data_IF_005000529281
#
_entry.id   IF_005000529281
#
_cell.length_a   1.000
_cell.length_b   1.000
_cell.length_c   1.000
_cell.angle_alpha   90.00
_cell.angle_beta   90.00
_cell.angle_gamma   90.00
#
_symmetry.space_group_name_H-M   'P 1'
#
loop_
_entity.id
_entity.type
_entity.pdbx_description
1 polymer ?
#
# COMPACT_ATOMS: atom_id res chain seq x y z
N UNK A 1 -29.92 70.79 18.87
CA UNK A 1 -28.43 70.21 19.92
C UNK A 1 -28.61 68.92 19.73
N UNK A 2 -27.27 68.45 18.78
CA UNK A 2 -26.63 66.93 19.45
C UNK A 2 -26.99 65.45 19.82
N UNK A 3 -27.27 64.67 19.22
CA UNK A 3 -25.68 63.95 19.28
C UNK A 3 -25.65 62.65 17.99
N UNK A 4 -24.54 62.59 17.71
CA UNK A 4 -23.57 61.40 16.84
C UNK A 4 -24.01 60.16 17.86
N UNK A 5 -23.38 58.92 16.83
CA UNK A 5 -22.53 57.29 17.29
C UNK A 5 -23.73 56.88 17.31
N UNK A 6 -23.70 55.37 16.61
CA UNK A 6 -22.20 54.84 16.13
C UNK A 6 -22.40 53.97 15.27
N UNK A 7 -21.59 53.67 14.28
CA UNK A 7 -21.53 52.54 13.34
C UNK A 7 -21.20 51.14 14.25
N UNK A 8 -21.65 50.28 14.19
CA UNK A 8 -21.53 49.02 14.54
C UNK A 8 -21.11 47.73 12.82
N UNK A 9 -19.81 47.61 12.07
CA UNK A 9 -19.26 46.65 11.34
C UNK A 9 -18.87 45.55 12.39
N UNK A 10 -19.92 44.16 12.59
CA UNK A 10 -19.30 43.14 13.06
C UNK A 10 -18.35 42.63 11.38
N UNK A 11 -17.34 42.21 12.01
CA UNK A 11 -16.57 41.36 11.44
C UNK A 11 -16.97 39.83 11.44
N UNK A 12 -17.65 39.34 10.00
CA UNK A 12 -17.56 37.87 9.86
C UNK A 12 -16.57 36.99 9.67
N UNK A 13 -15.53 36.54 10.95
CA UNK A 13 -14.25 36.61 11.21
C UNK A 13 -14.19 34.56 10.30
N UNK A 14 -13.58 34.22 8.80
CA UNK A 14 -13.61 33.37 8.07
C UNK A 14 -13.42 31.89 9.04
N UNK A 15 -14.15 30.86 8.91
CA UNK A 15 -13.99 29.57 9.74
C UNK A 15 -13.16 29.09 8.58
N UNK A 16 -12.00 28.85 8.25
CA UNK A 16 -10.98 28.32 6.62
C UNK A 16 -9.84 27.73 7.41
N UNK A 17 -9.63 26.78 8.12
CA UNK A 17 -8.51 26.41 9.12
C UNK A 17 -8.84 25.05 8.95
N UNK A 18 -8.84 24.01 8.33
CA UNK A 18 -9.21 22.51 8.93
C UNK A 18 -8.53 21.68 7.12
N UNK A 19 -8.69 22.42 6.29
CA UNK A 19 -7.78 21.79 5.00
C UNK A 19 -6.14 21.75 4.96
N UNK A 20 -5.68 22.78 5.70
CA UNK A 20 -4.04 22.06 5.48
C UNK A 20 -3.40 21.04 5.95
N UNK A 21 -4.24 20.92 7.30
CA UNK A 21 -3.37 19.38 7.89
C UNK A 21 -3.18 18.22 7.23
N UNK A 22 -4.14 17.61 6.05
CA UNK A 22 -4.18 16.83 5.54
C UNK A 22 -3.44 16.53 4.10
N UNK A 23 -2.94 16.98 3.98
CA UNK A 23 -1.90 17.07 2.62
C UNK A 23 -0.06 17.04 3.34
N UNK A 24 0.02 16.85 4.16
CA UNK A 24 1.02 16.95 5.46
C UNK A 24 1.42 15.00 5.71
N UNK A 25 0.04 14.47 5.78
CA UNK A 25 0.46 12.80 6.54
C UNK A 25 0.32 11.95 5.29
N UNK A 26 0.88 10.58 6.01
CA UNK A 26 0.86 9.50 4.93
C UNK A 26 0.09 8.58 5.71
N UNK A 27 -1.14 8.20 6.08
CA UNK A 27 -1.90 7.58 7.59
C UNK A 27 -1.54 6.33 7.34
N UNK A 28 -1.50 5.63 6.02
CA UNK A 28 -1.24 3.90 5.79
C UNK A 28 -0.40 4.24 4.43
N UNK A 29 -0.47 2.72 4.32
CA UNK A 29 0.04 2.17 2.78
C UNK A 29 -0.29 3.00 1.67
N UNK A 30 0.53 3.25 1.24
CA UNK A 30 0.25 4.19 -0.18
C UNK A 30 -0.22 5.88 0.16
N UNK A 31 -0.69 6.00 1.66
CA UNK A 31 -1.24 7.45 1.51
C UNK A 31 -3.02 7.24 1.70
N UNK A 32 -3.42 8.94 1.45
CA UNK A 32 -4.81 8.76 1.29
C UNK A 32 -5.34 8.78 -0.33
N UNK A 33 -3.97 9.24 -1.55
CA UNK A 33 -4.33 8.81 -2.56
C UNK A 33 -3.55 8.01 -3.33
N UNK A 34 -3.52 6.84 -2.64
CA UNK A 34 -2.73 5.39 -3.26
C UNK A 34 -1.68 5.48 -4.29
N UNK A 35 -0.57 6.81 -3.56
CA UNK A 35 0.83 7.30 -3.98
C UNK A 35 0.81 8.31 -4.62
N UNK A 36 0.02 9.39 -5.44
CA UNK A 36 -0.03 9.89 -5.09
C UNK A 36 0.12 11.43 -4.18
N UNK A 37 1.19 12.20 -4.03
CA UNK A 37 1.17 13.32 -3.10
C UNK A 37 0.95 14.73 -3.63
N UNK A 38 0.79 15.05 -2.53
CA UNK A 38 0.39 17.15 -3.31
C UNK A 38 2.04 17.30 -3.64
N UNK A 39 1.57 18.32 -4.95
CA UNK A 39 2.38 18.64 -5.94
C UNK A 39 3.54 19.99 -4.88
N UNK A 40 4.80 19.48 -4.40
CA UNK A 40 5.61 20.73 -3.52
C UNK A 40 6.65 21.18 -4.15
N UNK A 41 6.98 22.12 -4.75
CA UNK A 41 8.36 22.45 -5.38
C UNK A 41 9.21 22.24 -4.41
N UNK A 42 9.52 21.75 -2.82
CA UNK A 42 9.89 21.65 -1.80
C UNK A 42 10.42 19.84 -1.81
N UNK A 43 9.68 19.40 -2.61
CA UNK A 43 10.08 17.76 -2.97
C UNK A 43 11.21 17.54 -3.94
N UNK A 44 12.07 16.73 -3.12
CA UNK A 44 13.06 16.42 -4.32
C UNK A 44 12.88 15.00 -5.50
N UNK A 45 13.31 15.48 -6.52
CA UNK A 45 12.96 14.58 -7.77
C UNK A 45 14.91 14.06 -8.20
N UNK A 46 15.95 14.72 -6.92
CA UNK A 46 17.03 14.12 -7.18
C UNK A 46 18.12 13.77 -5.75
N UNK A 47 18.18 12.39 -5.67
CA UNK A 47 19.42 12.16 -4.61
C UNK A 47 20.13 11.19 -4.53
N UNK A 48 21.34 10.80 -4.16
CA UNK A 48 22.00 9.83 -3.82
C UNK A 48 22.01 9.26 -2.47
N UNK A 49 23.03 8.46 -2.12
CA UNK A 49 23.17 7.85 -0.37
C UNK A 49 24.06 9.17 -0.02
N UNK A 50 24.48 10.21 -0.30
CA UNK A 50 24.64 11.48 0.15
C UNK A 50 23.97 12.93 0.16
N UNK A 51 24.07 12.95 -1.32
CA UNK A 51 23.12 13.77 -1.96
C UNK A 51 21.76 13.62 -1.58
N UNK A 52 20.90 14.60 -1.27
CA UNK A 52 19.26 15.43 -0.90
C UNK A 52 18.91 14.05 0.44
N UNK A 53 19.95 14.31 1.41
CA UNK A 53 19.60 13.12 2.36
C UNK A 53 19.28 13.74 3.57
N UNK A 54 18.52 13.92 4.30
CA UNK A 54 18.20 14.77 5.39
C UNK A 54 18.56 13.99 6.78
N UNK A 55 18.44 12.81 6.91
CA UNK A 55 18.98 11.67 7.53
C UNK A 55 19.25 10.33 7.33
N UNK A 56 19.37 9.52 7.12
CA UNK A 56 19.43 7.95 7.41
C UNK A 56 19.98 7.27 8.86
N UNK A 57 19.29 6.20 8.97
CA UNK A 57 19.26 5.14 9.99
C UNK A 57 19.58 3.87 9.63
N UNK A 58 20.32 3.12 10.48
CA UNK A 58 20.08 1.82 10.57
C UNK A 58 18.14 1.35 11.15
N UNK A 59 17.57 0.46 11.15
CA UNK A 59 16.52 -0.26 11.16
C UNK A 59 16.60 -1.70 11.51
N UNK A 60 16.69 -1.98 12.58
CA UNK A 60 16.87 -3.69 12.96
C UNK A 60 15.73 -4.49 12.41
N UNK A 61 16.18 -5.63 12.18
CA UNK A 61 15.21 -6.68 11.55
C UNK A 61 15.14 -6.54 9.92
N UNK A 62 14.24 -7.46 9.86
CA UNK A 62 13.78 -7.72 8.16
C UNK A 62 12.57 -7.34 7.79
N UNK A 63 11.82 -6.47 7.47
CA UNK A 63 10.38 -6.03 7.21
C UNK A 63 10.51 -5.27 6.03
N UNK A 64 9.06 -5.31 4.87
CA UNK A 64 8.83 -4.94 3.76
C UNK A 64 7.48 -3.86 3.88
N UNK A 65 7.32 -3.65 5.28
CA UNK A 65 6.09 -2.66 5.77
C UNK A 65 6.89 -1.10 5.31
N UNK A 66 5.90 -0.52 4.72
CA UNK A 66 5.72 0.97 3.97
C UNK A 66 5.62 1.68 5.32
N UNK A 67 6.73 2.76 5.51
CA UNK A 67 6.91 3.35 6.25
C UNK A 67 5.07 4.41 5.91
N UNK A 68 5.00 4.99 7.12
CA UNK A 68 3.82 5.94 7.39
C UNK A 68 4.10 7.26 8.41
N UNK A 69 3.63 8.59 8.14
CA UNK A 69 3.54 9.61 8.39
C UNK A 69 2.67 10.22 9.05
N UNK A 70 2.56 10.26 10.56
CA UNK A 70 1.75 11.76 10.82
C UNK A 70 2.56 12.74 11.62
N UNK A 71 1.97 13.97 11.54
CA UNK A 71 2.81 14.86 11.58
C UNK A 71 4.36 14.64 12.10
N UNK A 72 5.08 14.39 12.99
CA UNK A 72 6.89 14.23 13.33
C UNK A 72 6.99 12.94 13.82
N UNK A 73 5.90 12.02 13.74
CA UNK A 73 5.89 10.25 13.65
C UNK A 73 6.31 9.86 12.33
N UNK A 74 7.21 8.40 12.12
CA UNK A 74 7.58 7.85 11.23
C UNK A 74 7.13 6.74 11.87
N UNK A 75 6.78 5.54 11.80
CA UNK A 75 5.99 4.57 11.79
C UNK A 75 6.67 3.45 11.27
N UNK A 76 7.18 2.22 11.54
CA UNK A 76 7.88 1.21 10.89
C UNK A 76 7.44 -0.11 11.48
N UNK A 77 7.08 -1.30 10.86
CA UNK A 77 7.74 -2.05 12.02
C UNK A 77 8.41 -3.51 11.22
N UNK A 78 8.88 -4.49 12.38
CA UNK A 78 10.08 -5.22 11.71
C UNK A 78 10.31 -6.52 12.55
N UNK A 79 10.52 -7.85 11.80
CA UNK A 79 10.92 -8.73 12.68
C UNK A 79 11.99 -9.18 12.90
N UNK A 80 12.70 -8.87 14.28
CA UNK A 80 13.90 -9.40 14.34
C UNK A 80 14.33 -11.24 14.88
N UNK A 81 14.73 -11.65 13.95
CA UNK A 81 15.15 -13.23 14.33
C UNK A 81 16.66 -12.73 14.92
N UNK A 82 17.29 -13.73 16.09
CA UNK A 82 18.51 -13.69 16.38
C UNK A 82 19.21 -15.18 16.03
N UNK A 83 18.38 -15.52 15.07
CA UNK A 83 18.95 -16.98 14.25
C UNK A 83 19.65 -16.62 12.73
N UNK A 84 19.71 -17.46 12.14
CA UNK A 84 20.80 -17.06 10.50
C UNK A 84 19.47 -17.00 9.56
N UNK A 85 19.08 -16.40 9.15
CA UNK A 85 18.18 -16.07 8.11
C UNK A 85 18.39 -16.06 6.85
N UNK A 86 17.95 -16.65 5.62
CA UNK A 86 18.29 -16.53 4.35
C UNK A 86 17.65 -15.12 3.51
N UNK A 87 19.12 -14.41 3.28
CA UNK A 87 18.74 -13.05 2.84
C UNK A 87 18.04 -13.13 1.61
N UNK A 88 17.05 -11.89 1.68
CA UNK A 88 16.24 -11.69 0.09
C UNK A 88 17.05 -11.74 -0.92
N UNK A 89 16.49 -12.74 -1.79
CA UNK A 89 16.76 -12.44 -2.82
C UNK A 89 15.89 -11.63 -4.65
N UNK A 90 17.06 -10.97 -5.11
CA UNK A 90 16.20 -9.57 -5.73
C UNK A 90 15.61 -10.54 -7.49
N UNK A 91 14.93 -10.06 -8.03
CA UNK A 91 13.72 -9.76 -9.22
C UNK A 91 12.87 -11.07 -9.29
N UNK A 92 12.86 -11.21 -10.99
CA UNK A 92 11.94 -12.47 -10.84
C UNK A 92 12.95 -13.51 -11.19
N UNK A 93 12.92 -14.15 -10.17
CA UNK A 93 13.62 -15.69 -10.77
C UNK A 93 12.93 -16.99 -10.28
N UNK A 94 13.53 -18.22 -11.32
CA UNK A 94 12.47 -19.32 -10.74
C UNK A 94 13.45 -19.86 -9.46
N UNK A 95 12.31 -20.07 -8.68
CA UNK A 95 12.72 -20.57 -7.31
C UNK A 95 13.03 -21.96 -7.00
N UNK A 96 12.91 -22.70 -8.01
CA UNK A 96 12.91 -24.04 -7.80
C UNK A 96 11.12 -24.55 -7.54
N UNK A 97 11.55 -26.29 -6.96
CA UNK A 97 10.50 -26.97 -7.01
C UNK A 97 10.46 -26.57 -5.46
N UNK A 98 10.77 -25.58 -4.96
CA UNK A 98 10.52 -25.78 -3.10
C UNK A 98 9.86 -23.90 -3.22
N UNK A 99 9.60 -23.00 -4.28
CA UNK A 99 8.78 -21.83 -4.61
C UNK A 99 9.48 -20.93 -3.58
N UNK A 100 10.70 -21.16 -3.12
CA UNK A 100 11.61 -19.85 -1.95
C UNK A 100 11.16 -19.67 -0.87
N UNK A 101 10.34 -21.23 -0.82
CA UNK A 101 9.94 -21.18 0.74
C UNK A 101 10.79 -21.23 2.15
N UNK A 102 10.83 -20.81 3.10
CA UNK A 102 11.76 -20.40 4.40
C UNK A 102 10.68 -20.15 5.35
N UNK A 103 11.21 -21.19 6.69
CA UNK A 103 10.78 -21.00 7.60
C UNK A 103 11.15 -20.82 8.79
N UNK A 104 11.54 -19.87 9.69
CA UNK A 104 12.22 -19.57 10.90
C UNK A 104 11.95 -20.77 12.37
N UNK A 105 12.68 -20.83 12.33
CA UNK A 105 12.68 -22.22 13.78
C UNK A 105 13.26 -21.15 14.91
N UNK A 106 13.99 -19.92 14.98
CA UNK A 106 14.05 -19.37 15.98
C UNK A 106 13.38 -17.99 16.64
N UNK A 107 13.39 -18.05 17.50
CA UNK A 107 12.14 -16.58 18.29
C UNK A 107 12.62 -15.28 17.75
N UNK A 108 11.54 -15.22 16.72
CA UNK A 108 11.41 -13.82 16.66
C UNK A 108 10.61 -12.52 16.91
N UNK A 109 10.60 -11.64 17.19
CA UNK A 109 10.31 -10.30 18.02
C UNK A 109 9.70 -9.38 17.00
N UNK A 110 8.57 -9.24 16.83
CA UNK A 110 7.80 -8.02 16.18
C UNK A 110 7.62 -7.10 16.92
N UNK A 111 8.36 -5.79 16.20
CA UNK A 111 8.07 -4.63 16.61
C UNK A 111 8.08 -3.09 15.59
N UNK A 112 7.40 -2.40 16.78
CA UNK A 112 7.02 -1.26 15.93
C UNK A 112 7.98 -0.09 16.27
N UNK A 113 8.16 0.53 15.91
CA UNK A 113 9.07 1.58 15.72
C UNK A 113 8.31 3.11 15.68
N UNK A 114 8.78 3.89 16.50
CA UNK A 114 8.09 5.23 16.19
C UNK A 114 9.67 6.00 16.07
N UNK A 115 9.83 6.80 14.69
CA UNK A 115 10.82 7.56 14.48
C UNK A 115 10.50 8.96 14.38
N UNK A 116 11.29 9.79 14.81
CA UNK A 116 11.45 10.95 14.46
C UNK A 116 11.82 12.12 13.51
N UNK A 117 10.42 12.70 12.69
CA UNK A 117 10.78 13.15 11.46
C UNK A 117 11.63 13.85 11.09
N UNK A 118 11.84 14.88 12.10
CA UNK A 118 13.21 15.99 11.75
C UNK A 118 14.77 14.85 12.04
N UNK A 119 14.85 14.33 13.49
CA UNK A 119 16.09 13.99 13.44
C UNK A 119 16.58 12.57 12.85
N UNK A 120 15.82 11.73 12.60
CA UNK A 120 15.87 10.44 12.73
C UNK A 120 15.94 9.25 13.79
N UNK A 121 15.92 10.01 15.05
CA UNK A 121 16.14 9.11 16.33
C UNK A 121 15.19 7.95 16.45
N UNK A 122 15.03 7.11 16.78
CA UNK A 122 14.11 6.03 17.42
C UNK A 122 13.99 6.40 18.19
N UNK A 123 12.55 7.18 18.68
CA UNK A 123 11.93 7.67 20.14
C UNK A 123 11.48 6.59 20.90
N UNK A 124 11.16 5.44 20.24
CA UNK A 124 10.63 4.12 20.75
C UNK A 124 10.71 2.86 19.84
N UNK A 125 10.94 1.82 20.33
CA UNK A 125 10.91 0.80 19.57
C UNK A 125 10.28 -0.57 20.72
N UNK A 126 9.12 -0.53 20.50
CA UNK A 126 8.05 -1.64 20.99
C UNK A 126 7.92 -2.94 20.38
N UNK A 127 8.60 -3.95 21.29
CA UNK A 127 8.70 -4.92 21.63
C UNK A 127 6.96 -5.79 21.61
N UNK A 128 5.85 -6.31 20.48
CA UNK A 128 4.50 -5.74 20.81
C UNK A 128 4.58 -8.11 21.22
N UNK A 129 5.81 -8.46 20.69
CA UNK A 129 5.49 -10.27 20.97
C UNK A 129 6.83 -10.68 20.43
N UNK A 130 7.63 -11.69 21.64
CA UNK A 130 8.13 -12.59 20.49
C UNK A 130 7.77 -13.77 20.60
N UNK A 131 7.96 -14.67 19.14
CA UNK A 131 7.58 -16.11 19.17
C UNK A 131 8.24 -16.86 18.17
N UNK A 132 8.03 -18.25 17.61
CA UNK A 132 8.42 -18.82 16.87
C UNK A 132 7.60 -18.26 15.77
N UNK A 133 7.40 -17.65 14.28
CA UNK A 133 6.39 -17.54 13.57
C UNK A 133 5.69 -18.96 13.25
N UNK A 134 4.14 -18.60 12.95
CA UNK A 134 3.34 -19.59 13.06
C UNK A 134 3.09 -20.71 11.64
N UNK A 135 3.59 -19.87 10.53
CA UNK A 135 3.41 -19.95 9.03
C UNK A 135 5.18 -19.51 8.34
N UNK A 136 5.17 -20.23 7.18
CA UNK A 136 6.57 -20.15 6.31
C UNK A 136 6.50 -18.91 5.23
N UNK A 137 7.05 -18.56 4.97
CA UNK A 137 7.05 -17.12 3.53
C UNK A 137 7.77 -17.04 2.73
N UNK A 138 7.98 -16.96 1.35
CA UNK A 138 8.80 -16.57 0.03
C UNK A 138 10.21 -16.15 1.29
N UNK A 139 11.17 -16.56 0.45
CA UNK A 139 12.48 -15.64 1.11
C UNK A 139 12.45 -14.42 0.79
N UNK A 140 11.47 -13.75 -0.93
CA UNK A 140 11.22 -12.37 -0.68
C UNK A 140 10.25 -11.83 0.13
N UNK A 141 9.62 -12.40 1.07
CA UNK A 141 8.58 -11.67 2.16
C UNK A 141 9.63 -11.91 3.54
N UNK A 142 8.68 -10.75 4.44
CA UNK A 142 9.53 -10.92 5.81
C UNK A 142 8.14 -11.50 6.83
N UNK A 143 8.32 -11.46 7.89
CA UNK A 143 7.21 -11.96 8.62
C UNK A 143 6.44 -10.67 9.30
N UNK A 144 6.66 -9.34 9.01
CA UNK A 144 6.45 -8.40 9.11
C UNK A 144 6.26 -7.15 7.83
N UNK A 145 5.79 -7.72 6.93
CA UNK A 145 5.72 -6.99 5.50
C UNK A 145 4.18 -6.04 5.81
N UNK A 146 3.40 -6.48 6.41
CA UNK A 146 1.82 -5.59 6.82
C UNK A 146 2.67 -3.87 7.42
N UNK A 147 1.81 -3.00 6.26
CA UNK A 147 2.10 -1.17 6.63
C UNK A 147 1.38 -1.05 7.60
N UNK A 148 1.52 -0.60 8.97
CA UNK A 148 0.56 0.02 9.84
C UNK A 148 -0.95 1.18 9.12
N UNK A 149 -1.24 1.52 10.46
CA UNK A 149 -2.09 2.46 9.77
C UNK A 149 -2.53 3.40 11.12
N UNK A 150 -2.73 4.56 10.66
CA UNK A 150 -3.06 5.42 11.76
C UNK A 150 -4.02 6.82 11.61
N UNK A 151 -4.70 7.03 12.29
CA UNK A 151 -6.07 8.13 13.04
C UNK A 151 -5.35 9.21 13.30
N UNK A 152 -3.82 9.80 13.95
CA UNK A 152 -3.42 10.66 14.54
C UNK A 152 -3.22 10.40 16.14
N UNK A 153 -4.03 9.51 16.29
CA UNK A 153 -4.52 9.12 17.69
C UNK A 153 -3.45 7.65 18.71
N UNK A 154 -3.30 7.23 17.26
CA UNK A 154 -3.00 5.30 17.61
C UNK A 154 -2.63 5.17 16.23
N UNK A 155 -1.78 4.28 16.36
CA UNK A 155 -0.92 3.32 15.33
C UNK A 155 -1.45 1.73 15.36
N UNK A 156 -1.93 1.09 14.54
CA UNK A 156 -2.54 -0.17 13.91
C UNK A 156 -1.99 -1.01 13.32
N UNK A 157 -1.31 -1.56 13.66
CA UNK A 157 -0.65 -2.93 13.42
C UNK A 157 -1.09 -4.34 12.85
N UNK A 158 -0.88 -4.85 11.82
CA UNK A 158 -1.41 -6.83 11.81
C UNK A 158 0.33 -6.93 11.41
N UNK A 159 0.08 -8.31 12.39
CA UNK A 159 1.44 -9.02 12.04
C UNK A 159 0.89 -10.42 11.67
N UNK A 160 0.45 -11.06 9.91
CA UNK A 160 -0.44 -12.21 9.58
C UNK A 160 0.52 -13.37 9.89
N UNK A 161 1.56 -13.37 9.71
CA UNK A 161 2.39 -14.55 10.05
C UNK A 161 2.33 -15.11 10.99
N UNK A 162 1.88 -14.16 12.47
CA UNK A 162 1.57 -14.89 13.84
C UNK A 162 -0.09 -14.35 14.33
N UNK A 163 -0.66 -13.92 13.03
CA UNK A 163 -2.60 -13.29 13.63
C UNK A 163 -2.34 -12.57 14.53
N UNK A 164 -1.08 -11.48 15.31
CA UNK A 164 -1.82 -10.73 16.04
C UNK A 164 -1.89 -9.05 15.17
N UNK A 165 -3.16 -8.48 16.15
CA UNK A 165 -3.57 -7.42 15.57
C UNK A 165 -3.21 -6.33 17.04
N UNK A 166 -2.84 -5.05 17.04
CA UNK A 166 -2.22 -4.31 18.01
C UNK A 166 -2.85 -3.18 17.48
N UNK A 167 -3.09 -2.18 18.84
CA UNK A 167 -3.04 -0.50 18.56
C UNK A 167 -2.09 -0.44 19.79
N UNK A 168 -1.52 0.56 19.45
CA UNK A 168 -0.50 1.33 20.55
C UNK A 168 -0.57 2.98 20.30
N UNK A 169 -0.82 3.90 21.39
CA UNK A 169 -0.52 5.19 21.62
C UNK A 169 0.82 5.73 21.27
N UNK A 170 0.97 6.57 20.62
CA UNK A 170 2.17 7.15 20.31
C UNK A 170 3.56 7.76 21.17
N UNK A 171 2.83 7.21 22.11
CA UNK A 171 3.97 6.85 23.16
C UNK A 171 4.71 5.08 23.24
N UNK A 172 4.09 4.33 22.18
CA UNK A 172 4.39 2.97 22.26
C UNK A 172 3.79 2.09 23.49
N UNK A 173 2.96 2.52 23.79
CA UNK A 173 2.20 1.75 24.62
C UNK A 173 1.12 1.08 24.16
N UNK A 174 1.02 -0.45 24.64
CA UNK A 174 0.08 -0.99 23.50
C UNK A 174 -1.48 -0.92 24.35
N UNK A 175 -2.79 -0.12 23.75
CA UNK A 175 -3.69 -0.25 24.00
C UNK A 175 -4.42 -0.95 23.96
N UNK A 176 -4.42 -2.21 23.26
CA UNK A 176 -4.75 -3.33 22.76
C UNK A 176 -4.54 -4.40 22.21
N UNK A 177 -4.83 -5.34 22.13
CA UNK A 177 -3.97 -6.97 21.09
C UNK A 177 -5.63 -7.48 21.06
N UNK A 178 -5.43 -8.36 19.65
CA UNK A 178 -6.06 -9.00 19.31
C UNK A 178 -5.51 -9.98 18.79
N UNK A 179 -5.87 -11.11 19.03
CA UNK A 179 -5.45 -12.54 18.69
C UNK A 179 -6.60 -12.95 17.29
N UNK A 180 -6.11 -13.44 15.85
CA UNK A 180 -6.67 -14.12 14.93
C UNK A 180 -5.51 -14.99 14.41
N UNK A 181 -6.72 -16.08 13.70
CA UNK A 181 -6.36 -17.03 13.16
C UNK A 181 -4.66 -16.89 12.42
N UNK A 182 -3.62 -17.33 12.52
CA UNK A 182 -2.36 -17.68 11.41
C UNK A 182 -2.29 -18.56 10.75
N UNK A 183 -2.56 -18.47 9.45
CA UNK A 183 -2.58 -19.99 8.49
C UNK A 183 -1.95 -20.11 7.04
N UNK A 184 -0.69 -21.01 6.69
CA UNK A 184 -0.21 -20.57 5.45
C UNK A 184 -1.07 -19.93 4.51
N UNK A 185 -0.19 -19.09 3.93
CA UNK A 185 -1.28 -18.58 2.61
C UNK A 185 -0.51 -19.89 0.89
N UNK A 186 -1.07 -19.84 0.07
CA UNK A 186 -0.58 -20.44 -1.03
C UNK A 186 0.90 -20.31 -1.31
N UNK A 187 1.42 -21.66 -1.69
CA UNK A 187 2.80 -21.98 -1.52
C UNK A 187 4.09 -21.73 -0.68
N UNK A 188 3.29 -21.24 0.76
CA UNK A 188 3.88 -20.63 2.20
C UNK A 188 4.48 -19.17 1.65
N UNK A 189 3.96 -18.46 0.75
CA UNK A 189 4.43 -17.14 0.43
C UNK A 189 4.60 -15.94 1.88
N UNK A 190 4.07 -16.67 2.48
CA UNK A 190 3.52 -15.68 3.92
C UNK A 190 2.73 -14.60 3.82
N UNK A 191 2.65 -13.78 4.42
CA UNK A 191 1.18 -12.58 4.52
C UNK A 191 2.14 -10.95 3.93
N UNK A 192 0.84 -10.21 3.94
CA UNK A 192 1.43 -9.00 3.39
C UNK A 192 -0.13 -7.63 3.46
N UNK A 193 -1.03 -8.34 3.27
CA UNK A 193 -2.46 -7.58 3.33
C UNK A 193 -2.18 -6.10 4.84
N UNK A 194 -2.91 -5.19 4.03
CA UNK A 194 -2.41 -4.22 5.11
C UNK A 194 -3.38 -4.35 6.11
N UNK A 195 -3.64 -3.48 7.63
CA UNK A 195 -4.89 -3.21 8.36
C UNK A 195 -5.49 -1.85 7.15
N UNK A 196 -7.20 -1.98 7.43
CA UNK A 196 -7.38 -0.47 6.72
C UNK A 196 -7.97 -0.21 7.84
N UNK A 197 -7.93 1.24 8.04
CA UNK A 197 -8.64 2.22 9.00
C UNK A 197 -9.97 2.75 8.54
N UNK A 198 -10.92 2.85 8.82
CA UNK A 198 -12.30 3.77 8.27
C UNK A 198 -13.67 3.86 9.56
N UNK A 199 -13.00 5.48 9.69
CA UNK A 199 -14.22 6.07 10.57
C UNK A 199 -13.46 4.98 12.10
N UNK A 200 -14.27 4.83 12.99
CA UNK A 200 -14.58 3.54 14.13
C UNK A 200 -13.72 2.23 13.65
N UNK A 201 -13.62 1.69 12.90
CA UNK A 201 -13.73 0.41 12.00
C UNK A 201 -12.14 0.26 11.65
N UNK A 202 -11.60 -1.18 12.17
CA UNK A 202 -10.15 -1.71 11.36
C UNK A 202 -10.29 -2.85 11.00
N UNK A 203 -10.41 -2.75 9.76
CA UNK A 203 -10.61 -3.79 8.93
C UNK A 203 -9.56 -4.75 8.12
N UNK A 204 -9.29 -6.14 8.31
CA UNK A 204 -8.77 -6.74 8.35
C UNK A 204 -8.78 -7.58 7.15
N UNK A 205 -8.47 -8.26 6.08
CA UNK A 205 -8.19 -9.71 5.42
C UNK A 205 -7.11 -10.40 5.33
N UNK A 206 -7.12 -11.77 5.52
CA UNK A 206 -6.36 -12.62 6.04
C UNK A 206 -7.29 -14.44 4.65
N UNK A 207 -6.40 -14.48 3.62
CA UNK A 207 -7.00 -15.42 2.96
C UNK A 207 -5.83 -16.22 2.89
N UNK A 208 -6.14 -16.92 3.29
CA UNK A 208 -5.01 -18.61 3.75
C UNK A 208 -6.03 -19.79 3.13
N UNK A 209 -4.92 -20.82 3.13
CA UNK A 209 -5.11 -22.53 2.98
C UNK A 209 -6.64 -22.85 4.31
N UNK A 210 -6.36 -22.48 5.24
CA UNK A 210 -7.11 -22.99 6.38
C UNK A 210 -8.68 -22.53 6.72
N UNK A 211 -8.66 -21.26 7.29
CA UNK A 211 -10.65 -20.51 7.10
C UNK A 211 -9.87 -18.81 6.56
N UNK A 212 -9.86 -18.81 5.43
CA UNK A 212 -9.87 -17.59 4.97
C UNK A 212 -10.88 -16.49 5.63
N UNK A 213 -10.60 -15.25 5.73
CA UNK A 213 -11.63 -14.35 6.54
C UNK A 213 -11.25 -12.66 6.28
N UNK A 214 -12.31 -11.99 6.60
CA UNK A 214 -12.46 -10.75 6.45
C UNK A 214 -13.01 -10.27 7.95
N UNK A 215 -12.61 -9.28 9.12
CA UNK A 215 -12.90 -9.08 10.34
C UNK A 215 -13.04 -7.49 10.33
N UNK A 216 -14.08 -6.91 11.06
CA UNK A 216 -13.90 -5.60 11.33
C UNK A 216 -14.08 -5.54 12.65
N UNK A 217 -13.12 -4.92 13.43
CA UNK A 217 -12.83 -4.64 14.84
C UNK A 217 -13.05 -2.84 15.11
N UNK A 218 -13.58 -2.84 16.19
CA UNK A 218 -13.74 -1.83 16.67
C UNK A 218 -12.58 -1.28 16.98
N UNK A 219 -12.12 0.06 16.46
CA UNK A 219 -10.44 0.66 16.33
C UNK A 219 -10.22 0.83 18.10
N UNK A 220 -11.36 1.52 18.88
CA UNK A 220 -11.25 1.66 20.94
C UNK A 220 -10.19 0.63 21.56
N UNK A 221 -11.51 -0.70 20.67
CA UNK A 221 -11.07 -1.73 21.78
C UNK A 221 -10.41 -2.96 21.30
N UNK A 222 -10.39 -2.78 19.71
CA UNK A 222 -10.08 -4.58 19.10
C UNK A 222 -11.00 -5.36 19.50
N UNK A 223 -12.18 -4.71 19.84
CA UNK A 223 -13.37 -5.66 19.88
C UNK A 223 -13.97 -6.26 18.73
N UNK A 224 -14.37 -7.64 18.21
CA UNK A 224 -14.69 -8.06 16.86
C UNK A 224 -16.40 -7.23 16.67
N UNK A 225 -16.57 -6.73 15.58
CA UNK A 225 -17.67 -6.28 15.17
C UNK A 225 -18.53 -7.30 14.46
N UNK A 226 -17.87 -7.68 13.66
CA UNK A 226 -18.20 -8.55 12.25
C UNK A 226 -17.27 -9.32 11.98
N UNK A 227 -17.31 -10.87 11.13
CA UNK A 227 -16.51 -11.30 10.73
C UNK A 227 -17.12 -11.92 9.75
N UNK A 228 -17.09 -11.89 8.68
CA UNK A 228 -17.12 -12.90 7.37
C UNK A 228 -16.11 -14.11 6.44
N UNK A 229 -16.76 -15.04 6.81
CA UNK A 229 -16.05 -16.20 6.19
C UNK A 229 -15.61 -16.13 4.66
N UNK A 230 -14.18 -16.20 4.09
CA UNK A 230 -13.95 -16.20 2.74
C UNK A 230 -13.64 -17.70 2.08
N UNK A 231 -14.02 -17.53 1.29
CA UNK A 231 -13.84 -19.01 -0.20
C UNK A 231 -12.58 -19.21 -0.86
N UNK A 232 -12.00 -17.84 -0.76
CA UNK A 232 -10.42 -17.57 -1.57
C UNK A 232 -9.33 -18.69 -0.77
N UNK A 233 -8.50 -19.33 -1.43
CA UNK A 233 -7.58 -20.21 -1.30
C UNK A 233 -6.09 -19.99 -0.38
N UNK A 234 -5.78 -18.71 -0.35
CA UNK A 234 -5.00 -17.88 0.34
C UNK A 234 -4.08 -17.32 -0.99
N UNK A 235 -4.56 -17.22 -1.67
CA UNK A 235 -3.65 -16.68 -2.93
C UNK A 235 -3.74 -15.29 -2.89
N UNK A 236 -4.06 -14.47 -2.34
CA UNK A 236 -4.16 -12.97 -2.17
C UNK A 236 -3.28 -12.35 -1.36
N UNK A 237 -2.76 -11.01 -1.59
CA UNK A 237 -1.73 -10.35 -0.42
C UNK A 237 -2.45 -9.44 -0.60
N UNK A 238 -3.38 -8.38 -1.27
CA UNK A 238 -4.13 -7.01 -1.37
C UNK A 238 -4.34 -6.49 -0.32
N UNK A 239 -3.76 -5.28 0.07
CA UNK A 239 -4.79 -4.73 1.28
C UNK A 239 -5.97 -4.19 0.92
N UNK A 240 -7.22 -4.52 1.11
CA UNK A 240 -8.48 -3.87 0.70
C UNK A 240 -8.59 -2.54 0.62
N UNK A 241 -9.67 -1.93 -0.10
CA UNK A 241 -9.96 -0.78 0.09
C UNK A 241 -10.86 -0.19 0.34
N UNK A 242 -11.05 1.33 1.59
CA UNK A 242 -12.35 1.22 1.75
C UNK A 242 -12.70 2.37 0.49
N UNK A 243 -13.61 2.23 -0.62
CA UNK A 243 -14.12 3.46 -1.36
C UNK A 243 -15.29 3.73 -0.97
N UNK A 244 -15.38 4.93 -0.16
CA UNK A 244 -16.26 6.72 -0.56
C UNK A 244 -16.26 6.79 -1.70
N UNK A 245 -17.82 6.16 -2.54
CA UNK A 245 -17.75 6.82 -3.67
C UNK A 245 -19.51 7.83 -3.59
N UNK A 246 -19.93 8.31 -4.62
CA UNK A 246 -21.41 9.11 -4.76
C UNK A 246 -22.76 8.51 -3.95
N UNK A 247 -22.68 7.15 -4.16
CA UNK A 247 -23.87 6.79 -3.88
C UNK A 247 -23.61 5.68 -1.95
N UNK A 248 -22.43 5.27 -1.97
CA UNK A 248 -22.00 4.67 -0.68
C UNK A 248 -20.41 4.02 -0.43
N UNK A 249 -20.45 3.67 0.72
CA UNK A 249 -19.03 3.50 0.92
C UNK A 249 -18.94 2.14 0.75
N UNK A 250 -17.85 1.57 0.35
CA UNK A 250 -17.57 -0.28 -0.15
C UNK A 250 -16.28 -0.57 0.52
N UNK A 251 -16.17 -2.16 0.45
CA UNK A 251 -14.65 -2.44 1.16
C UNK A 251 -14.67 -3.59 0.29
N UNK A 252 -13.31 -2.65 -1.31
CA UNK A 252 -13.08 -3.71 -2.54
C UNK A 252 -11.83 -4.51 -1.66
N UNK A 253 -12.23 -5.82 -2.03
CA UNK A 253 -11.09 -6.81 -1.73
C UNK A 253 -11.06 -7.41 -3.19
N UNK A 254 -9.45 -7.47 -3.11
CA UNK A 254 -9.33 -8.91 -4.39
C UNK A 254 -9.37 -10.00 -3.66
N UNK A 255 -9.32 -11.23 -4.34
CA UNK A 255 -9.57 -12.66 -4.47
C UNK A 255 -9.21 -13.26 -5.48
N UNK A 256 -8.70 -14.61 -5.10
CA UNK A 256 -8.49 -15.49 -6.18
C UNK A 256 -9.48 -15.74 -6.92
N UNK A 257 -8.65 -15.27 -8.36
CA UNK A 257 -10.36 -15.37 -9.45
C UNK A 257 -11.21 -14.41 -9.52
N UNK A 258 -10.99 -14.10 -8.41
CA UNK A 258 -12.34 -12.67 -8.51
C UNK A 258 -12.00 -11.46 -7.61
N UNK A 259 -12.99 -10.32 -7.73
CA UNK A 259 -13.03 -9.53 -6.77
C UNK A 259 -14.02 -9.46 -6.32
N UNK A 260 -14.24 -9.04 -4.88
CA UNK A 260 -15.72 -8.86 -3.89
C UNK A 260 -15.85 -7.42 -3.41
N UNK A 261 -16.62 -6.92 -3.00
CA UNK A 261 -16.94 -5.82 -2.44
C UNK A 261 -17.99 -6.13 -1.72
N UNK A 262 -18.09 -5.32 -0.36
CA UNK A 262 -19.08 -5.73 1.28
C UNK A 262 -19.49 -4.41 1.18
N UNK A 263 -20.30 -3.99 1.88
CA UNK A 263 -20.47 -2.89 2.81
C UNK A 263 -19.92 -3.10 4.17
N UNK A 264 -19.92 -1.45 4.81
CA UNK A 264 -18.86 -1.29 5.79
C UNK A 264 -19.80 -2.66 6.78
N UNK A 265 -21.05 -3.49 6.52
CA UNK A 265 -20.94 -4.54 7.83
C UNK A 265 -21.23 -5.67 7.58
N UNK A 266 -20.25 -5.66 6.13
CA UNK A 266 -19.77 -7.24 6.02
C UNK A 266 -20.82 -7.89 4.85
N UNK A 267 -21.52 -7.38 4.24
CA UNK A 267 -22.45 -7.79 3.66
C UNK A 267 -21.87 -7.76 1.98
N UNK A 268 -21.99 -9.09 1.36
CA UNK A 268 -21.85 -8.83 0.21
C UNK A 268 -22.02 -8.32 -1.21
N UNK A 269 -22.05 -7.22 -1.68
CA UNK A 269 -22.54 -6.40 -2.40
C UNK A 269 -22.42 -6.47 -3.98
N UNK A 270 -21.34 -6.89 -4.11
CA UNK A 270 -21.00 -7.66 -5.34
C UNK A 270 -20.15 -8.49 -5.76
N UNK A 271 -19.32 -9.16 -7.19
CA UNK A 271 -18.29 -9.92 -7.29
C UNK A 271 -17.93 -9.51 -8.69
N UNK A 272 -16.66 -9.60 -8.99
CA UNK A 272 -16.41 -9.82 -10.63
C UNK A 272 -15.66 -11.03 -10.62
N UNK A 273 -15.51 -12.02 -11.62
CA UNK A 273 -14.90 -12.81 -11.80
C UNK A 273 -13.96 -12.49 -12.98
N UNK A 274 -12.79 -13.39 -13.06
CA UNK A 274 -11.68 -13.30 -14.60
C UNK A 274 -10.49 -12.31 -14.14
N UNK A 275 -10.34 -12.80 -12.39
CA UNK A 275 -8.71 -12.49 -12.17
C UNK A 275 -8.08 -13.29 -12.36
N UNK A 276 -6.77 -12.93 -11.63
CA UNK A 276 -5.76 -14.33 -12.10
C UNK A 276 -5.99 -15.08 -10.57
N UNK A 277 -5.38 -16.23 -10.20
CA UNK A 277 -5.30 -17.02 -9.40
C UNK A 277 -4.55 -16.04 -7.96
N UNK A 278 -3.16 -15.74 -8.54
CA UNK A 278 -2.38 -15.06 -7.62
C UNK A 278 -2.58 -13.56 -7.68
N UNK A 279 -3.11 -12.87 -6.71
CA UNK A 279 -3.73 -10.99 -6.67
C UNK A 279 -2.79 -10.74 -5.18
N UNK A 280 -1.55 -9.57 -5.64
CA UNK A 280 -0.53 -8.47 -4.65
C UNK A 280 -1.37 -7.49 -5.34
N UNK A 281 -1.70 -6.76 -6.25
CA UNK A 281 -1.75 -5.52 -6.74
C UNK A 281 -3.12 -4.52 -5.84
N UNK A 282 -2.98 -3.59 -4.88
CA UNK A 282 -4.00 -3.21 -3.79
C UNK A 282 -4.80 -2.33 -4.88
N UNK A 283 -6.23 -2.48 -4.62
CA UNK A 283 -7.50 -1.44 -5.56
C UNK A 283 -7.18 -0.22 -4.76
N UNK A 284 -7.73 1.10 -5.45
CA UNK A 284 -7.48 2.32 -5.51
C UNK A 284 -8.66 3.07 -6.47
N UNK A 285 -9.11 3.93 -5.81
CA UNK A 285 -10.11 5.05 -6.62
C UNK A 285 -9.98 6.90 -7.41
N UNK A 286 -10.23 6.82 -8.53
CA UNK A 286 -9.84 8.20 -8.74
C UNK A 286 -10.91 8.34 -9.28
N UNK A 287 -11.47 9.79 -9.93
CA UNK A 287 -12.18 10.26 -11.35
C UNK A 287 -13.61 9.27 -10.72
N UNK A 288 -14.23 8.77 -9.36
CA UNK A 288 -15.15 8.73 -9.19
C UNK A 288 -14.92 6.90 -9.05
N UNK A 289 -14.12 6.25 -9.78
CA UNK A 289 -13.51 4.86 -10.45
C UNK A 289 -12.73 3.99 -9.69
N UNK A 290 -13.79 3.21 -9.25
CA UNK A 290 -12.71 1.98 -8.67
C UNK A 290 -11.70 1.27 -9.41
N UNK A 291 -10.25 0.99 -9.26
CA UNK A 291 -9.65 0.32 -10.33
C UNK A 291 -9.08 -0.99 -9.44
N UNK A 292 -8.51 -1.81 -9.94
CA UNK A 292 -7.93 -3.06 -9.79
C UNK A 292 -7.83 -3.61 -10.48
N UNK A 293 -6.48 -4.86 -10.50
CA UNK A 293 -5.61 -5.81 -11.81
C UNK A 293 -4.87 -6.73 -10.67
N UNK A 294 -5.37 -7.94 -11.80
CA UNK A 294 -4.48 -8.91 -11.34
C UNK A 294 -3.63 -9.10 -12.47
N UNK A 295 -1.76 -9.71 -12.34
CA UNK A 295 -1.19 -10.18 -13.24
C UNK A 295 -0.50 -11.39 -13.37
N UNK A 296 -0.68 -12.32 -12.47
CA UNK A 296 -0.58 -14.02 -12.40
C UNK A 296 0.73 -13.91 -13.32
N UNK A 297 2.13 -14.10 -13.48
CA UNK A 297 2.75 -14.22 -14.63
C UNK A 297 2.12 -15.50 -15.15
N UNK A 298 2.12 -16.70 -14.55
CA UNK A 298 1.78 -18.06 -14.97
C UNK A 298 0.10 -18.53 -15.47
N UNK A 299 -0.63 -16.94 -15.20
CA UNK A 299 -1.96 -16.93 -16.09
C UNK A 299 -2.29 -15.95 -17.44
N UNK A 300 -3.56 -16.25 -18.03
CA UNK A 300 -4.03 -15.36 -18.97
C UNK A 300 -5.95 -15.45 -18.63
N UNK A 301 -6.46 -14.37 -18.71
CA UNK A 301 -5.99 -13.06 -18.97
C UNK A 301 -5.07 -12.04 -17.84
N UNK A 302 -4.44 -11.17 -17.87
CA UNK A 302 -4.16 -10.10 -16.80
C UNK A 302 -5.06 -9.15 -16.80
N UNK A 303 -5.90 -9.05 -15.61
CA UNK A 303 -6.83 -8.14 -16.37
C UNK A 303 -6.01 -6.68 -15.55
N UNK A 304 -6.98 -5.61 -15.78
CA UNK A 304 -7.24 -4.49 -15.27
C UNK A 304 -8.77 -4.32 -15.40
N UNK A 305 -9.39 -3.79 -14.46
CA UNK A 305 -10.97 -3.35 -14.58
C UNK A 305 -10.69 -1.83 -14.16
N UNK A 306 -11.84 -0.88 -14.32
CA UNK A 306 -12.59 -0.17 -13.82
C UNK A 306 -13.87 -0.10 -13.69
N UNK A 307 -14.47 0.22 -12.29
CA UNK A 307 -15.64 0.26 -12.04
C UNK A 307 -16.35 1.39 -11.66
N UNK A 308 -17.64 1.25 -11.81
CA UNK A 308 -18.68 2.51 -11.31
C UNK A 308 -19.15 2.58 -10.30
N UNK A 309 -19.37 3.57 -9.15
CA UNK A 309 -20.58 3.61 -8.48
C UNK A 309 -21.50 2.58 -8.83
N UNK A 310 -22.42 1.87 -7.37
CA UNK A 310 -23.56 1.18 -7.49
C UNK A 310 -23.69 -0.03 -7.60
N UNK A 311 -22.54 -0.51 -8.14
CA UNK A 311 -22.47 -2.00 -8.78
C UNK A 311 -23.57 -2.73 -7.40
N UNK A 312 -24.06 -4.03 -8.29
CA UNK A 312 -25.01 -5.46 -7.37
C UNK A 312 -24.72 -6.01 -8.24
N UNK A 313 -24.33 -7.33 -7.28
CA UNK A 313 -24.49 -8.84 -7.48
C UNK A 313 -23.53 -8.99 -8.35
N UNK A 314 -23.68 -10.39 -9.52
CA UNK A 314 -22.04 -10.44 -10.46
C UNK A 314 -22.09 -9.35 -11.47
N UNK A 315 -21.48 -9.04 -11.28
CA UNK A 315 -20.68 -7.89 -12.34
C UNK A 315 -19.89 -8.37 -13.53
N UNK A 316 -19.46 -9.49 -13.45
CA UNK A 316 -18.42 -10.11 -14.74
C UNK A 316 -18.86 -9.99 -16.18
N UNK A 317 -17.93 -10.01 -16.75
CA UNK A 317 -18.19 -9.02 -18.38
C UNK A 317 -18.22 -11.06 -18.75
N UNK A 318 -18.83 -10.96 -19.68
CA UNK A 318 -19.47 -11.99 -20.74
C UNK A 318 -18.05 -12.03 -21.97
N UNK A 319 -17.91 -13.32 -22.19
CA UNK A 319 -16.80 -13.39 -23.53
C UNK A 319 -16.85 -12.42 -24.62
N UNK A 320 -15.62 -11.49 -24.72
CA UNK A 320 -15.87 -10.54 -25.51
C UNK A 320 -16.17 -9.19 -25.53
N UNK A 321 -17.29 -9.29 -24.19
CA UNK A 321 -17.59 -7.59 -23.52
C UNK A 321 -16.25 -7.11 -23.03
N UNK A 322 -16.11 -5.46 -22.56
CA UNK A 322 -14.72 -4.88 -22.68
C UNK A 322 -15.69 -3.90 -21.59
N UNK A 323 -16.79 -3.82 -21.01
CA UNK A 323 -17.73 -2.66 -21.05
C UNK A 323 -19.09 -3.86 -20.41
N UNK A 324 -19.81 -3.25 -19.30
CA UNK A 324 -21.06 -3.30 -19.05
C UNK A 324 -21.10 -2.22 -17.95
N UNK A 325 -23.19 -1.98 -17.88
CA UNK A 325 -23.70 -1.31 -17.06
C UNK A 325 -23.00 -0.86 -15.78
N UNK A 326 -22.00 -1.57 -14.92
CA UNK A 326 -20.66 -0.74 -14.24
C UNK A 326 -19.74 -1.16 -14.45
N UNK A 327 -19.12 -1.87 -15.19
CA UNK A 327 -17.45 -1.99 -15.98
C UNK A 327 -17.28 -1.04 -17.16
N UNK A 328 -16.92 0.34 -16.69
CA UNK A 328 -16.59 1.30 -17.71
C UNK A 328 -15.45 0.66 -19.03
N UNK A 329 -13.72 0.40 -18.37
CA UNK A 329 -13.48 -0.16 -18.94
C UNK A 329 -12.82 -1.64 -18.68
N UNK A 330 -12.46 -2.24 -19.62
CA UNK A 330 -11.24 -3.65 -19.37
C UNK A 330 -10.40 -3.72 -20.50
N UNK A 331 -9.10 -4.07 -19.54
CA UNK A 331 -8.11 -4.48 -20.04
C UNK A 331 -7.25 -5.85 -19.82
N UNK A 332 -7.48 -7.07 -21.10
CA UNK A 332 -6.96 -8.16 -20.58
C UNK A 332 -5.48 -8.27 -20.48
N UNK A 333 -4.77 -7.79 -20.46
CA UNK A 333 -3.23 -7.86 -20.61
C UNK A 333 -2.55 -6.51 -19.89
N UNK A 334 -2.87 -5.49 -19.01
CA UNK A 334 -2.76 -4.51 -18.62
C UNK A 334 -2.45 -5.06 -17.11
N UNK A 335 -2.28 -5.91 -16.32
CA UNK A 335 -2.14 -6.67 -15.05
C UNK A 335 -1.02 -6.67 -14.40
N UNK A 336 -0.55 -6.00 -13.59
CA UNK A 336 1.04 -6.18 -13.26
C UNK A 336 0.66 -7.26 -11.77
N UNK A 337 2.25 -8.22 -11.51
CA UNK A 337 1.85 -9.27 -10.67
C UNK A 337 1.81 -8.75 -9.16
N UNK A 338 3.14 -7.97 -9.01
CA UNK A 338 3.52 -6.95 -7.54
C UNK A 338 2.59 -5.55 -7.64
N UNK A 339 2.82 -4.82 -8.47
CA UNK A 339 3.01 -3.62 -7.69
C UNK A 339 1.65 -3.12 -8.21
N UNK A 340 1.00 -1.88 -7.25
CA UNK A 340 -0.68 -1.91 -7.80
C UNK A 340 -0.41 -0.52 -8.43
N UNK A 341 -0.76 -0.19 -9.62
CA UNK A 341 -1.30 0.65 -10.55
C UNK A 341 -1.03 2.39 -9.96
N UNK A 342 -0.78 3.57 -10.79
CA UNK A 342 -1.16 5.04 -10.59
C UNK A 342 -2.26 5.23 -11.29
N UNK A 343 -3.24 6.22 -10.85
CA UNK A 343 -3.54 7.18 -11.71
C UNK A 343 -2.92 8.98 -11.39
N UNK A 344 -2.68 9.58 -12.01
CA UNK A 344 -1.84 10.72 -11.98
C UNK A 344 -2.21 11.74 -12.89
N UNK A 345 -3.42 13.15 -12.58
CA UNK A 345 -3.61 13.38 -13.64
C UNK A 345 -4.96 12.97 -14.09
N UNK A 346 -4.78 12.48 -15.58
CA UNK A 346 -6.19 11.63 -16.68
C UNK A 346 -5.48 10.72 -16.77
N UNK A 347 -4.43 9.70 -16.80
CA UNK A 347 -3.66 9.43 -16.95
C UNK A 347 -3.57 7.86 -15.87
N UNK A 348 -3.59 6.46 -16.10
CA UNK A 348 -3.55 5.69 -15.31
C UNK A 348 -2.51 4.72 -15.90
N UNK A 349 -1.02 4.68 -14.92
CA UNK A 349 0.35 3.55 -15.31
C UNK A 349 0.37 2.34 -14.84
N UNK A 350 0.79 1.81 -15.08
CA UNK A 350 1.23 0.40 -15.18
C UNK A 350 2.84 0.04 -15.38
N UNK A 351 3.17 0.01 -13.86
CA UNK A 351 4.37 -0.64 -13.83
C UNK A 351 4.45 -1.82 -13.84
N UNK A 352 4.86 -2.55 -15.22
CA UNK A 352 5.35 -3.90 -15.35
C UNK A 352 6.49 -4.68 -14.18
N UNK A 353 6.66 -5.67 -13.85
CA UNK A 353 7.50 -6.11 -12.68
C UNK A 353 9.07 -5.74 -13.39
N UNK A 354 9.28 -6.51 -15.02
CA UNK A 354 10.60 -6.47 -15.10
C UNK A 354 10.91 -5.08 -15.95
N UNK A 355 9.88 -4.06 -15.65
CA UNK A 355 10.72 -2.82 -16.21
C UNK A 355 10.15 -2.13 -17.24
N UNK A 356 9.16 -2.37 -17.46
CA UNK A 356 7.93 -1.53 -18.60
C UNK A 356 6.87 -0.74 -17.63
N UNK A 357 7.08 0.59 -18.39
CA UNK A 357 6.38 1.17 -17.86
C UNK A 357 5.03 1.32 -19.33
N UNK A 358 3.47 1.74 -18.97
CA UNK A 358 2.83 1.69 -19.98
C UNK A 358 1.33 3.22 -19.53
N UNK A 359 1.47 3.34 -20.34
CA UNK A 359 -0.22 4.40 -20.24
C UNK A 359 -1.26 4.54 -20.98
N UNK A 360 -2.21 4.63 -20.00
CA UNK A 360 -3.39 4.78 -20.74
C UNK A 360 -4.23 5.69 -19.89
N UNK A 361 -5.74 5.98 -20.44
CA UNK A 361 -6.38 7.46 -20.04
C UNK A 361 -7.55 6.27 -18.95
N UNK A 362 -7.27 6.97 -17.97
CA UNK A 362 -7.76 6.90 -17.09
C UNK A 362 -9.17 6.54 -17.00
N UNK A 363 -10.20 7.24 -17.69
CA UNK A 363 -11.96 6.96 -17.55
C UNK A 363 -11.74 6.37 -18.80
N UNK A 364 -11.23 6.10 -19.74
CA UNK A 364 -11.67 5.20 -20.89
C UNK A 364 -11.02 4.53 -21.01
N UNK A 365 -9.62 4.20 -20.14
CA UNK A 365 -9.00 2.54 -20.54
C UNK A 365 -7.80 2.33 -21.92
N UNK A 366 -8.20 4.03 -22.76
CA UNK A 366 -7.72 3.85 -24.26
C UNK A 366 -6.08 4.00 -24.10
N UNK A 367 -5.23 3.10 -24.97
CA UNK A 367 -4.38 3.46 -24.78
C UNK A 367 -3.36 4.99 -24.90
N UNK A 368 -2.59 5.48 -24.06
CA UNK A 368 -2.04 6.49 -24.67
C UNK A 368 -0.56 6.27 -25.13
N UNK A 369 0.35 5.37 -24.38
CA UNK A 369 1.23 4.33 -25.17
C UNK A 369 1.52 3.35 -24.48
N UNK A 370 1.91 2.43 -25.65
CA UNK A 370 1.77 1.12 -25.01
C UNK A 370 3.37 1.11 -24.02
N UNK A 371 4.14 -0.69 -24.26
CA UNK A 371 5.32 -0.41 -23.18
C UNK A 371 6.63 0.02 -23.38
N UNK A 372 7.08 1.20 -22.54
CA UNK A 372 8.25 1.62 -23.05
C UNK A 372 8.75 1.08 -21.56
N UNK A 373 10.27 0.82 -22.25
CA UNK A 373 11.28 -0.10 -21.36
C UNK A 373 12.27 1.35 -20.16
N UNK A 374 11.74 1.01 -19.14
CA UNK A 374 12.50 1.81 -18.34
C UNK A 374 13.95 2.18 -18.34
N UNK A 375 14.44 0.84 -18.22
CA UNK A 375 15.99 0.38 -18.22
C UNK A 375 16.09 -1.33 -18.75
N UNK A 376 17.71 -1.43 -19.30
CA UNK A 376 18.01 -2.88 -19.31
C UNK A 376 18.47 -3.59 -18.05
N UNK A 377 19.04 -2.64 -17.07
CA UNK A 377 19.82 -3.34 -15.85
C UNK A 377 19.15 -3.19 -14.55
N UNK A 378 17.38 -3.63 -14.61
CA UNK A 378 16.77 -3.65 -13.23
C UNK A 378 16.38 -4.64 -13.00
N UNK A 379 16.88 -5.71 -12.03
CA UNK A 379 16.37 -7.08 -11.47
C UNK A 379 14.99 -6.90 -11.28
N UNK A 380 14.50 -6.01 -11.09
CA UNK A 380 12.35 -6.20 -11.26
C UNK A 380 12.31 -5.17 -10.54
N UNK A 381 10.62 -4.61 -10.19
CA UNK A 381 9.75 -3.64 -9.64
C UNK A 381 8.85 -4.25 -8.23
N UNK A 382 9.11 -4.02 -7.45
CA UNK A 382 8.33 -4.63 -6.49
C UNK A 382 7.13 -3.56 -5.86
N UNK A 383 8.02 -2.96 -5.53
CA UNK A 383 7.38 -1.19 -4.73
C UNK A 383 6.34 -0.67 -5.37
N UNK A 384 5.46 0.28 -5.49
CA UNK A 384 4.33 0.33 -5.88
C UNK A 384 5.03 1.66 -6.63
N UNK A 385 4.55 2.80 -7.55
CA UNK A 385 5.01 3.61 -7.75
C UNK A 385 3.85 4.52 -7.27
N UNK A 386 5.10 6.16 -7.13
CA UNK A 386 4.70 7.33 -6.78
C UNK A 386 4.58 8.25 -7.96
N UNK A 387 3.56 9.74 -7.47
CA UNK A 387 4.09 10.99 -8.36
C UNK A 387 3.76 12.11 -7.11
N UNK A 388 4.34 13.11 -8.08
CA UNK A 388 3.98 14.23 -7.67
C UNK A 388 5.00 15.15 -8.18
N UNK A 389 5.01 16.86 -8.78
CA UNK A 389 5.41 17.91 -9.30
C UNK A 389 5.72 17.25 -10.74
N UNK A 390 4.31 16.78 -11.45
CA UNK A 390 4.49 16.41 -13.31
C UNK A 390 5.23 14.65 -13.06
N UNK A 391 5.76 14.73 -12.17
CA UNK A 391 6.78 12.75 -12.27
C UNK A 391 6.09 12.10 -11.37
N UNK A 392 6.44 10.84 -12.11
CA UNK A 392 6.45 9.50 -11.50
C UNK A 392 7.89 8.86 -11.34
N UNK A 393 7.60 8.10 -10.41
CA UNK A 393 8.76 7.47 -9.41
C UNK A 393 8.55 6.36 -9.34
N UNK A 394 9.79 5.49 -9.84
CA UNK A 394 9.58 3.73 -9.52
C UNK A 394 10.80 3.66 -8.75
N UNK A 395 10.50 2.74 -7.77
CA UNK A 395 11.39 2.59 -7.47
C UNK A 395 11.93 0.77 -7.65
N UNK A 396 12.81 0.08 -8.05
CA UNK A 396 13.57 -0.96 -8.02
C UNK A 396 13.94 -1.71 -6.99
N UNK A 397 14.13 -3.33 -6.96
CA UNK A 397 14.62 -4.00 -5.73
C UNK A 397 15.90 -3.87 -6.03
N UNK A 398 16.63 -3.04 -6.28
CA UNK A 398 18.08 -2.57 -6.20
C UNK A 398 18.38 -1.50 -5.77
N UNK A 399 17.23 -0.59 -5.02
CA UNK A 399 17.04 1.10 -4.64
C UNK A 399 17.66 1.81 -5.45
N UNK A 400 17.28 1.20 -7.43
CA UNK A 400 17.24 2.68 -8.03
C UNK A 400 15.95 3.19 -7.97
N UNK A 401 15.78 4.46 -7.56
CA UNK A 401 14.77 5.27 -8.54
C UNK A 401 14.32 6.06 -9.60
N UNK A 402 13.64 5.08 -10.66
CA UNK A 402 14.01 6.21 -12.02
C UNK A 402 12.73 7.13 -12.31
N UNK A 403 13.19 8.24 -12.29
CA UNK A 403 12.17 9.19 -12.73
C UNK A 403 11.75 9.73 -13.78
N UNK A 404 10.12 9.26 -13.99
CA UNK A 404 9.66 9.57 -15.73
C UNK A 404 8.76 11.16 -15.84
N UNK A 405 8.50 11.77 -16.46
CA UNK A 405 7.52 12.69 -16.48
C UNK A 405 6.28 12.27 -17.05
N UNK A 406 5.55 12.71 -16.17
CA UNK A 406 4.29 12.60 -16.13
C UNK A 406 3.66 12.99 -17.65
N UNK A 407 2.13 12.45 -17.84
CA UNK A 407 1.40 12.82 -19.03
C UNK A 407 1.61 11.75 -20.53
N UNK A 408 1.77 12.42 -21.73
CA UNK A 408 1.42 11.47 -22.74
C UNK A 408 2.31 10.71 -23.10
N UNK A 409 3.33 11.56 -22.71
CA UNK A 409 4.76 11.31 -23.66
C UNK A 409 5.80 10.25 -22.54
N UNK A 410 6.37 9.22 -23.10
CA UNK A 410 7.16 8.70 -22.28
C UNK A 410 8.24 9.55 -22.39
N UNK A 411 9.32 9.85 -21.25
CA UNK A 411 10.64 9.97 -20.90
C UNK A 411 10.98 9.80 -19.81
N UNK A 412 12.20 9.04 -19.47
CA UNK A 412 12.79 8.82 -18.71
C UNK A 412 13.61 10.32 -18.19
N UNK A 413 13.36 11.07 -17.00
CA UNK A 413 14.00 12.18 -16.47
C UNK A 413 15.45 12.42 -15.80
N UNK A 414 15.59 11.21 -15.02
CA UNK A 414 16.90 10.53 -14.01
C UNK A 414 16.39 9.45 -13.65
N UNK A 415 17.89 9.32 -12.63
CA UNK A 415 17.98 8.04 -11.92
C UNK A 415 18.62 8.85 -10.48
N UNK A 416 18.47 7.78 -9.47
CA UNK A 416 18.55 8.07 -7.93
C UNK A 416 18.57 6.61 -7.23
N UNK A 417 20.27 6.71 -6.37
CA UNK A 417 20.16 4.90 -6.66
C UNK A 417 20.75 5.39 -4.84
N UNK A 418 19.89 4.52 -3.60
CA UNK A 418 20.40 4.14 -2.62
C UNK A 418 21.25 2.72 -2.28
N UNK A 419 21.41 2.44 -3.22
CA UNK A 419 22.72 0.84 -3.74
C UNK A 419 22.26 0.05 -2.30
N UNK A 420 20.98 -0.26 -2.29
CA UNK A 420 20.13 -1.25 -1.27
C UNK A 420 18.92 -1.57 -1.57
N UNK A 421 18.99 -2.96 -1.29
CA UNK A 421 17.26 -3.42 -2.00
C UNK A 421 16.52 -3.10 -1.29
N UNK A 422 15.21 -2.46 -1.51
CA UNK A 422 14.09 -2.02 -1.43
C UNK A 422 12.70 -2.72 -2.12
N UNK A 423 11.98 -2.97 -1.49
CA UNK A 423 10.50 -3.69 -1.56
C UNK A 423 9.34 -2.55 -1.16
N UNK A 424 9.31 -1.78 0.15
CA UNK A 424 8.55 -1.23 0.55
C UNK A 424 8.59 -0.25 -0.81
N UNK A 425 7.25 0.26 -0.31
CA UNK A 425 6.59 1.90 -1.30
C UNK A 425 6.54 2.72 -0.49
N UNK A 426 7.27 3.91 -0.82
CA UNK A 426 7.75 5.27 0.03
C UNK A 426 6.58 5.52 0.48
N UNK A 427 6.95 6.32 1.90
CA UNK A 427 5.94 8.04 1.99
C UNK A 427 6.45 8.92 1.52
N UNK A 428 5.33 9.92 1.15
CA UNK A 428 5.61 11.46 0.78
C UNK A 428 4.88 11.93 1.82
N UNK A 429 5.24 12.78 2.69
CA UNK A 429 5.00 14.04 3.50
C UNK A 429 6.17 15.13 4.09
N UNK A 430 5.30 16.88 3.96
CA UNK A 430 6.14 17.30 4.43
C UNK A 430 7.05 17.91 3.67
N UNK A 431 7.11 17.86 2.53
CA UNK A 431 8.26 18.02 1.45
C UNK A 431 9.77 16.60 1.48
N UNK A 432 9.42 15.62 1.89
CA UNK A 432 10.42 15.28 2.12
C UNK A 432 9.38 13.22 1.04
N UNK A 433 10.36 12.87 0.90
CA UNK A 433 9.85 11.14 0.65
C UNK A 433 11.13 10.57 1.81
N UNK A 434 10.36 9.17 2.39
CA UNK A 434 10.89 8.54 3.54
C UNK A 434 10.71 6.85 2.43
N UNK A 435 12.20 6.73 2.56
CA UNK A 435 12.05 5.19 1.44
C UNK A 435 12.67 4.06 2.92
N UNK A 436 12.15 3.24 3.02
CA UNK A 436 12.72 1.82 3.62
C UNK A 436 13.64 1.09 2.53
N UNK A 437 15.31 1.02 2.83
CA UNK A 437 15.41 -0.32 2.42
C UNK A 437 15.37 -1.44 3.21
N UNK A 438 16.40 -2.75 3.02
CA UNK A 438 16.18 -3.58 3.90
C UNK A 438 17.08 -3.41 5.04
N UNK A 439 17.86 -2.68 5.50
CA UNK A 439 18.17 -2.37 7.09
C UNK A 439 17.90 -1.04 6.97
N UNK A 440 18.01 -0.01 6.34
CA UNK A 440 17.60 1.08 6.75
C UNK A 440 16.53 2.20 6.43
N UNK A 441 16.19 3.33 7.29
CA UNK A 441 15.08 4.25 6.63
C UNK A 441 15.77 5.75 6.13
N UNK A 442 15.86 6.14 5.18
CA UNK A 442 15.70 7.58 4.88
C UNK A 442 14.86 8.65 4.87
N UNK A 443 14.89 9.82 5.31
CA UNK A 443 14.27 11.06 4.55
C UNK A 443 15.47 11.62 3.75
N UNK A 444 14.38 11.84 2.44
CA UNK A 444 15.04 12.27 1.60
C UNK A 444 14.33 13.89 1.48
N UNK A 445 15.22 14.62 1.13
CA UNK A 445 14.35 16.33 1.44
C UNK A 445 15.63 16.81 0.69
N UNK A 446 14.95 17.84 -0.14
CA UNK A 446 15.75 19.21 -0.75
C UNK A 446 16.36 19.94 0.12
N UNK A 447 17.94 19.79 0.29
CA UNK A 447 18.88 21.09 1.10
C UNK A 447 18.65 22.49 0.41
#
# INVERSE_FOLDING_TARGET
MTRIGLATIGVLAVVVASRLVAADQWPRFRGTQAGVAADDPALPDRWSETENIAWKIDIPGLAWSSPIVWNDHIFVTSAVSPGVEAAPEKGLYDPGDEHGKTRSTSVNRWIVHDVDFESGRIRWSKEVVAKIPAIGRHIKNSFASETATTDGERVYVYFGAIGLIAALDFDGRIVWTRQVPAHETYFDMGTAASPVLHKDRLYIVHDNLTESFMVALDKRSGAQVWRVAREEPGATWSTPYVWENELRTEIVTPASGKVRSYDLDGKLLWELKGMTILTAPSPFAKHGLVYFSSGYPGDSPRPVYAVRPGATGDISLKPGETSNQYITWYQPTLGTYQTSALVYGDYYYTLLDRGFLLCHDAKTGKQIYGRQRITQEVTGFTASPWAYNGKIFLLSEDGDTYVVQAGPEFKVLGKNSLNEMSLASPAVARGSVIIRTQSKLYRIARK
#
